data_IF_598920108161
#
_entry.id   IF_598920108161
#
_cell.length_a   1.000
_cell.length_b   1.000
_cell.length_c   1.000
_cell.angle_alpha   90.00
_cell.angle_beta   90.00
_cell.angle_gamma   90.00
#
_symmetry.space_group_name_H-M   'P 1'
#
loop_
_entity.id
_entity.type
_entity.pdbx_description
1 polymer ?
#
# COMPACT_ATOMS: atom_id res chain seq x y z
N UNK A 1 -48.18 35.90 -17.88
CA UNK A 1 -47.41 34.30 -17.23
C UNK A 1 -46.50 34.78 -16.50
N UNK A 2 -46.73 34.37 -15.50
CA UNK A 2 -46.21 34.62 -14.17
C UNK A 2 -44.91 34.13 -13.96
N UNK A 3 -43.84 34.75 -14.12
CA UNK A 3 -42.53 34.40 -13.36
C UNK A 3 -42.33 33.14 -12.23
N UNK A 4 -42.79 31.96 -12.25
CA UNK A 4 -42.07 30.85 -11.24
C UNK A 4 -40.94 30.59 -11.20
N UNK A 5 -39.67 31.90 -10.51
CA UNK A 5 -38.46 32.07 -10.34
C UNK A 5 -38.01 31.89 -8.62
N UNK A 6 -38.98 31.11 -7.63
CA UNK A 6 -38.78 30.78 -6.46
C UNK A 6 -38.65 29.51 -5.74
N UNK A 7 -38.23 28.11 -6.00
CA UNK A 7 -38.10 27.08 -5.63
C UNK A 7 -36.70 26.32 -5.79
N UNK A 8 -35.61 26.87 -6.03
CA UNK A 8 -35.05 26.00 -6.55
C UNK A 8 -33.09 26.28 -5.52
N UNK A 9 -33.25 27.32 -4.19
CA UNK A 9 -32.39 28.42 -3.76
C UNK A 9 -31.69 27.37 -2.23
N UNK A 10 -32.77 26.33 -1.68
CA UNK A 10 -33.17 25.59 -0.75
C UNK A 10 -32.33 24.32 0.09
N UNK A 11 -31.86 23.82 -1.54
CA UNK A 11 -30.92 23.00 -1.31
C UNK A 11 -29.78 22.85 -1.23
N UNK A 12 -29.04 23.67 -1.09
CA UNK A 12 -27.92 23.79 -1.13
C UNK A 12 -26.37 23.54 0.02
N UNK A 13 -27.60 24.29 1.26
CA UNK A 13 -26.76 24.40 2.27
C UNK A 13 -26.67 23.21 3.55
N UNK A 14 -26.63 21.99 2.69
CA UNK A 14 -26.58 21.75 4.16
C UNK A 14 -25.28 20.09 3.63
N UNK A 15 -24.68 20.38 3.04
CA UNK A 15 -23.06 19.23 2.64
C UNK A 15 -22.26 19.75 3.32
N UNK A 16 -22.28 19.88 4.72
CA UNK A 16 -21.19 20.25 5.11
C UNK A 16 -20.32 18.82 5.40
N UNK A 17 -19.18 19.07 4.60
CA UNK A 17 -18.20 17.62 4.29
C UNK A 17 -18.23 17.01 6.01
N UNK A 18 -19.05 15.94 6.13
CA UNK A 18 -19.00 15.42 7.83
C UNK A 18 -17.55 15.09 7.87
N UNK A 19 -17.03 16.19 8.94
CA UNK A 19 -16.05 15.65 9.44
C UNK A 19 -15.64 14.18 9.35
N UNK A 20 -14.46 13.28 8.57
CA UNK A 20 -14.23 12.05 8.61
C UNK A 20 -13.89 11.47 10.22
N UNK A 21 -15.09 10.22 10.65
CA UNK A 21 -15.08 10.17 12.09
C UNK A 21 -13.98 10.10 12.88
N UNK A 22 -13.57 10.69 14.12
CA UNK A 22 -12.50 10.00 14.32
C UNK A 22 -12.40 9.40 15.44
N UNK A 23 -11.26 8.36 14.84
CA UNK A 23 -11.19 7.13 15.06
C UNK A 23 -10.93 7.19 16.74
N UNK A 24 -11.17 5.98 17.46
CA UNK A 24 -10.86 5.40 18.91
C UNK A 24 -8.92 5.48 18.76
N UNK A 25 -8.38 5.80 20.03
CA UNK A 25 -7.43 5.01 19.69
C UNK A 25 -7.36 3.47 19.75
N UNK A 26 -8.09 2.81 19.94
CA UNK A 26 -8.08 1.55 19.69
C UNK A 26 -8.40 1.02 18.09
N UNK A 27 -9.28 1.60 17.76
CA UNK A 27 -9.24 1.66 16.00
C UNK A 27 -7.91 1.91 15.28
N UNK A 28 -7.31 3.25 15.86
CA UNK A 28 -6.01 3.75 15.36
C UNK A 28 -5.17 2.45 15.33
N UNK A 29 -4.41 2.01 16.53
CA UNK A 29 -3.98 0.93 17.26
C UNK A 29 -3.91 0.02 15.88
N UNK A 30 -5.66 -0.48 15.84
CA UNK A 30 -5.51 -1.74 14.88
C UNK A 30 -5.32 -1.42 13.41
N UNK A 31 -5.74 -0.54 13.12
CA UNK A 31 -5.63 -0.03 11.74
C UNK A 31 -3.89 0.28 11.29
N UNK A 32 -3.00 0.50 12.48
CA UNK A 32 -1.45 0.24 12.46
C UNK A 32 -1.34 -1.11 12.33
N UNK A 33 -1.84 -1.98 12.96
CA UNK A 33 -1.13 -3.46 12.68
C UNK A 33 -1.66 -3.40 11.60
N UNK A 34 -2.70 -3.41 11.20
CA UNK A 34 -3.31 -4.33 9.88
C UNK A 34 -2.59 -3.67 9.13
N UNK A 35 -2.08 -2.22 8.57
CA UNK A 35 -1.00 -2.03 7.65
C UNK A 35 0.35 -2.31 7.91
N UNK A 36 0.77 -2.69 9.20
CA UNK A 36 1.86 -3.01 8.75
C UNK A 36 2.14 -4.53 8.58
N UNK A 37 0.85 -5.76 8.92
CA UNK A 37 0.90 -6.73 8.11
C UNK A 37 0.47 -7.06 6.42
N UNK A 38 -0.37 -5.91 6.60
CA UNK A 38 -0.48 -5.77 4.93
C UNK A 38 0.88 -5.23 4.03
N UNK A 39 2.01 -4.71 4.55
CA UNK A 39 2.79 -4.79 4.01
C UNK A 39 3.71 -6.03 4.14
N UNK A 40 4.01 -6.52 5.06
CA UNK A 40 4.73 -8.11 5.52
C UNK A 40 4.26 -8.74 4.57
N UNK A 41 2.68 -8.37 4.33
CA UNK A 41 2.32 -9.80 2.98
C UNK A 41 2.56 -9.37 1.95
N UNK A 42 2.58 -8.30 1.50
CA UNK A 42 3.12 -7.73 -0.31
C UNK A 42 4.23 -8.53 -0.04
N UNK A 43 5.68 -7.95 0.49
CA UNK A 43 6.87 -8.41 0.90
C UNK A 43 7.24 -9.82 0.34
N UNK A 44 6.38 -10.47 1.22
CA UNK A 44 6.48 -12.23 1.24
C UNK A 44 6.15 -12.66 -0.28
N UNK A 45 5.26 -11.78 -0.78
CA UNK A 45 5.03 -12.10 -1.65
C UNK A 45 5.87 -11.66 -3.48
N UNK A 46 6.23 -10.91 -2.90
CA UNK A 46 7.59 -10.32 -3.75
C UNK A 46 9.00 -11.03 -3.49
N UNK A 47 9.50 -11.47 -2.34
CA UNK A 47 10.42 -12.59 -2.00
C UNK A 47 10.18 -14.07 -2.77
N UNK A 48 8.68 -13.82 -2.45
CA UNK A 48 8.64 -15.57 -3.41
C UNK A 48 8.54 -15.12 -5.16
N UNK A 49 8.58 -14.13 -5.33
CA UNK A 49 8.73 -14.20 -7.25
C UNK A 49 9.71 -13.54 -7.49
N UNK A 50 11.20 -13.15 -6.22
CA UNK A 50 12.47 -12.73 -7.11
C UNK A 50 12.56 -13.51 -8.00
N UNK A 51 13.08 -14.56 -8.13
CA UNK A 51 13.39 -15.62 -8.89
C UNK A 51 13.13 -15.08 -10.36
N UNK A 52 11.86 -14.33 -10.69
CA UNK A 52 11.48 -14.21 -11.60
C UNK A 52 11.32 -12.56 -12.07
N UNK A 53 12.30 -12.04 -11.43
CA UNK A 53 12.42 -10.55 -11.71
C UNK A 53 13.68 -10.16 -12.56
N UNK A 54 13.72 -9.47 -12.90
CA UNK A 54 15.01 -8.58 -13.80
C UNK A 54 15.89 -8.21 -12.24
N UNK A 55 17.11 -8.51 -12.79
CA UNK A 55 17.99 -7.92 -11.66
C UNK A 55 17.51 -6.13 -11.14
N UNK A 56 17.24 -5.16 -12.23
CA UNK A 56 16.35 -3.96 -11.77
C UNK A 56 15.87 -4.07 -10.64
N UNK A 57 13.93 -4.83 -11.49
CA UNK A 57 13.20 -4.96 -10.32
C UNK A 57 13.29 -5.45 -9.42
N UNK A 58 14.24 -6.20 -8.61
CA UNK A 58 14.92 -6.69 -7.61
C UNK A 58 15.55 -5.65 -6.44
N UNK A 59 16.31 -4.91 -7.36
CA UNK A 59 17.26 -3.64 -6.75
C UNK A 59 15.82 -2.67 -6.00
N UNK A 60 14.64 -2.69 -7.25
CA UNK A 60 14.18 -1.22 -6.77
C UNK A 60 12.68 -1.90 -5.76
N UNK A 61 12.94 -3.63 -5.60
CA UNK A 61 11.95 -3.94 -4.68
C UNK A 61 12.79 -3.95 -3.43
N UNK A 62 14.08 -3.89 -3.49
CA UNK A 62 14.94 -4.17 -2.21
C UNK A 62 15.33 -2.38 -2.04
N UNK A 63 14.86 -1.78 -2.32
CA UNK A 63 15.74 -0.27 -1.96
C UNK A 63 14.79 0.33 -0.53
N UNK A 64 13.59 -0.19 -0.89
CA UNK A 64 12.68 0.68 0.90
C UNK A 64 13.42 -0.40 2.04
N UNK A 65 14.40 -1.38 1.59
CA UNK A 65 14.81 -2.51 2.69
C UNK A 65 15.99 -1.93 3.43
N UNK A 66 16.69 -1.40 2.79
CA UNK A 66 18.10 -0.47 2.75
C UNK A 66 18.30 0.87 4.09
N UNK A 67 18.68 0.32 4.55
CA UNK A 67 18.89 1.81 5.34
C UNK A 67 19.57 3.06 4.85
N UNK A 68 19.48 4.33 5.06
CA UNK A 68 20.02 5.28 4.55
C UNK A 68 21.58 5.03 5.36
N UNK A 69 22.57 5.42 4.07
CA UNK A 69 24.08 5.48 4.69
C UNK A 69 24.41 6.27 6.09
N UNK A 70 24.50 5.38 6.59
CA UNK A 70 25.46 5.97 8.18
C UNK A 70 24.06 5.76 9.45
N UNK A 71 23.21 5.37 8.41
CA UNK A 71 21.91 4.72 9.68
C UNK A 71 21.27 3.16 9.94
N UNK A 72 21.53 2.79 11.22
CA UNK A 72 20.54 1.42 11.51
C UNK A 72 19.48 1.15 10.84
N UNK A 73 18.88 0.05 10.47
CA UNK A 73 17.78 -0.65 9.82
C UNK A 73 17.00 -0.19 10.71
N UNK A 74 15.75 0.51 10.53
CA UNK A 74 14.53 1.09 11.54
C UNK A 74 13.50 -0.82 11.79
N UNK A 75 12.71 -0.37 12.94
CA UNK A 75 11.83 -1.94 13.45
C UNK A 75 11.18 -2.16 12.18
N UNK A 76 10.66 -1.43 11.18
CA UNK A 76 9.51 -1.46 10.35
C UNK A 76 10.46 -2.17 8.99
N UNK A 77 11.62 -1.66 8.94
CA UNK A 77 12.40 -2.17 8.07
C UNK A 77 12.69 -3.25 8.02
N UNK A 78 13.22 -3.42 9.21
CA UNK A 78 13.82 -4.81 9.57
C UNK A 78 12.55 -6.10 9.23
N UNK A 79 11.41 -6.03 9.72
CA UNK A 79 10.01 -6.84 9.54
C UNK A 79 10.45 -6.94 8.31
N UNK A 80 9.96 -6.01 7.58
CA UNK A 80 9.45 -6.18 5.79
C UNK A 80 10.78 -7.00 5.39
N UNK A 81 11.91 -6.25 5.89
CA UNK A 81 13.17 -7.28 4.87
C UNK A 81 13.10 -9.12 5.48
N UNK A 82 12.57 -9.28 6.54
CA UNK A 82 12.24 -10.79 7.05
C UNK A 82 11.20 -11.45 6.27
N UNK A 83 10.11 -10.86 6.18
CA UNK A 83 9.41 -10.79 5.15
C UNK A 83 9.58 -11.54 4.22
N UNK A 84 10.44 -10.46 3.28
CA UNK A 84 11.11 -10.68 2.03
C UNK A 84 11.65 -11.83 2.28
N UNK A 85 12.58 -11.91 2.85
CA UNK A 85 13.85 -13.05 2.94
C UNK A 85 12.68 -14.70 3.40
N UNK A 86 11.48 -14.62 4.22
CA UNK A 86 10.65 -15.91 4.25
C UNK A 86 9.89 -15.80 2.61
N UNK A 87 9.67 -15.00 2.00
CA UNK A 87 9.13 -15.34 0.62
C UNK A 87 9.68 -15.72 -0.46
N UNK A 88 11.15 -15.61 -0.02
CA UNK A 88 12.28 -16.05 -1.47
C UNK A 88 12.78 -18.24 -0.67
N UNK A 89 11.87 -18.21 0.61
CA UNK A 89 12.53 -19.80 0.53
C UNK A 89 10.74 -20.18 -0.41
N UNK A 90 9.94 -19.76 -0.33
CA UNK A 90 8.83 -20.27 -1.21
C UNK A 90 9.10 -19.77 -2.75
N UNK A 91 8.90 -20.96 -3.26
CA UNK A 91 9.12 -21.54 -4.75
C UNK A 91 8.03 -21.60 -5.58
N UNK A 92 6.40 -21.51 -4.68
CA UNK A 92 5.76 -22.26 -5.31
C UNK A 92 4.90 -20.64 -6.34
N UNK A 93 5.58 -20.06 -6.30
CA UNK A 93 4.44 -18.72 -7.43
C UNK A 93 5.42 -19.13 -9.24
N UNK A 94 3.91 -18.72 -9.60
CA UNK A 94 4.51 -18.78 -10.90
C UNK A 94 5.25 -17.85 -11.76
N UNK A 95 5.96 -17.81 -12.83
CA UNK A 95 6.23 -16.32 -13.69
C UNK A 95 5.11 -15.58 -13.91
N UNK A 96 3.83 -16.52 -14.36
CA UNK A 96 2.87 -15.21 -15.16
C UNK A 96 2.23 -14.45 -13.87
N UNK A 97 1.94 -15.26 -12.97
CA UNK A 97 1.70 -15.04 -11.52
C UNK A 97 2.95 -13.63 -10.92
N UNK A 98 3.88 -14.32 -11.04
CA UNK A 98 4.78 -12.74 -10.60
C UNK A 98 5.38 -11.80 -11.30
N UNK A 99 4.53 -11.87 -12.62
CA UNK A 99 4.62 -10.64 -13.65
C UNK A 99 3.61 -9.92 -13.84
N UNK A 100 2.41 -10.34 -13.57
CA UNK A 100 1.03 -10.06 -12.78
C UNK A 100 1.23 -8.84 -11.44
N UNK A 101 2.04 -9.24 -10.66
CA UNK A 101 2.81 -8.76 -9.41
C UNK A 101 2.91 -7.20 -9.77
N UNK A 102 4.23 -7.28 -10.68
CA UNK A 102 4.70 -6.38 -10.96
C UNK A 102 4.05 -5.59 -12.36
N UNK A 103 3.15 -5.69 -12.68
CA UNK A 103 2.06 -4.99 -12.96
C UNK A 103 0.75 -3.91 -12.76
N UNK A 104 0.81 -4.48 -11.13
CA UNK A 104 -0.04 -4.32 -10.53
C UNK A 104 0.42 -3.06 -9.88
N UNK A 105 2.00 -3.71 -9.43
CA UNK A 105 2.79 -2.59 -8.15
C UNK A 105 3.16 -1.45 -9.23
N UNK A 106 3.17 -1.29 -10.49
CA UNK A 106 3.67 -0.75 -11.59
C UNK A 106 2.48 0.62 -11.80
N UNK A 107 1.82 0.02 -12.00
CA UNK A 107 0.11 0.90 -11.61
C UNK A 107 -0.30 1.78 -10.77
N UNK A 108 0.06 1.14 -9.22
CA UNK A 108 -0.15 1.53 -8.09
C UNK A 108 0.69 2.68 -7.93
N UNK A 109 2.08 2.67 -8.14
CA UNK A 109 3.07 3.89 -8.83
C UNK A 109 2.59 4.86 -9.43
N UNK A 110 1.94 4.63 -10.63
CA UNK A 110 0.83 5.91 -11.59
C UNK A 110 -0.20 6.09 -11.31
N UNK A 111 -1.06 5.91 -10.70
CA UNK A 111 -2.16 6.33 -10.02
C UNK A 111 -2.22 7.11 -8.40
N UNK A 112 -0.99 7.44 -7.90
CA UNK A 112 -0.82 8.11 -6.43
C UNK A 112 -0.18 9.40 -6.64
#
# INVERSE_FOLDING_TARGET
>A
MIATSLALALAIQAATPAAPPRLTPEQEQARGQAAIEGMAQVYTVLGSCERHFTPEQVRAVRAPLEPEPGAAQSPLQSLIDQAYQRGKADTTKSAPFCQEVMRMLAEAQRGG
#
